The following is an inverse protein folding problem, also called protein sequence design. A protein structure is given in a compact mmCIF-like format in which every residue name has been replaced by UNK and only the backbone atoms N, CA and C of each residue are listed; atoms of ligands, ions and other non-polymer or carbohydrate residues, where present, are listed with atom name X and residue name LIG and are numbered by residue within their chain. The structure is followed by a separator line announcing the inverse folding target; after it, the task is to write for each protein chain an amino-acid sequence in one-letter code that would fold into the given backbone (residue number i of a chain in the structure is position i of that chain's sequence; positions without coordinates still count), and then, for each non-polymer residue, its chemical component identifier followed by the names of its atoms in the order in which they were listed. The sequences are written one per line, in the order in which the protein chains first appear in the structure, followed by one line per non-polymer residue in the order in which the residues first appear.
data_IF_964910446333
#
_entry.id   IF_964910446333
#
_cell.length_a   1.000
_cell.length_b   1.000
_cell.length_c   1.000
_cell.angle_alpha   90.00
_cell.angle_beta   90.00
_cell.angle_gamma   90.00
#
_symmetry.space_group_name_H-M   'P 1'
#
loop_
_entity.id
_entity.type
_entity.pdbx_description
1 polymer ?
#
# COMPACT_ATOMS: atom_id res chain seq x y z
N UNK A 1 19.83 66.82 30.90
CA UNK A 1 20.47 66.15 29.70
C UNK A 1 19.26 65.81 28.94
N UNK A 2 18.81 66.95 27.92
CA UNK A 2 17.76 66.91 26.45
C UNK A 2 18.35 66.01 25.77
N UNK A 3 17.61 64.70 25.60
CA UNK A 3 18.35 63.96 24.15
C UNK A 3 18.27 65.12 23.36
N UNK A 4 19.32 65.41 22.38
CA UNK A 4 18.81 66.18 21.11
C UNK A 4 18.31 65.20 20.29
N UNK A 5 17.08 66.50 19.90
CA UNK A 5 15.58 66.52 19.18
C UNK A 5 16.33 65.92 18.08
N UNK A 6 15.79 64.60 17.20
CA UNK A 6 16.41 63.87 16.26
C UNK A 6 15.74 64.91 15.06
N UNK A 7 16.83 66.10 14.46
CA UNK A 7 16.38 66.67 13.22
C UNK A 7 16.80 65.60 12.24
N UNK A 8 16.15 65.08 12.10
CA UNK A 8 16.67 64.00 10.65
C UNK A 8 17.51 64.51 9.82
N UNK A 9 18.06 64.29 9.41
CA UNK A 9 19.16 64.71 8.52
C UNK A 9 18.59 64.89 7.25
N UNK A 10 18.29 66.23 6.45
CA UNK A 10 18.15 66.60 5.26
C UNK A 10 18.29 65.29 4.13
N UNK A 11 19.26 64.62 4.39
CA UNK A 11 19.90 63.70 3.98
C UNK A 11 19.47 62.29 3.69
N UNK A 12 18.56 62.40 4.34
CA UNK A 12 17.91 60.85 4.85
C UNK A 12 16.85 60.36 3.37
N UNK A 13 16.20 61.70 3.15
CA UNK A 13 15.27 61.38 1.78
C UNK A 13 16.07 60.64 0.55
N UNK A 14 16.61 60.96 0.84
CA UNK A 14 18.07 60.90 -0.45
C UNK A 14 18.69 59.92 0.13
N UNK A 15 19.23 59.47 0.61
CA UNK A 15 19.70 57.98 1.40
C UNK A 15 18.75 56.40 1.26
N UNK A 16 17.40 57.01 1.51
CA UNK A 16 16.40 56.22 2.06
C UNK A 16 15.84 55.06 0.70
N UNK A 17 16.24 55.22 -0.43
CA UNK A 17 15.61 54.48 -1.48
C UNK A 17 17.21 53.51 -1.90
N UNK A 18 18.68 54.33 -1.24
CA UNK A 18 19.77 53.44 -1.62
C UNK A 18 19.39 52.35 -0.17
N UNK A 19 19.37 52.26 1.09
CA UNK A 19 19.12 51.70 2.12
C UNK A 19 18.05 50.34 1.65
N UNK A 20 16.82 50.98 1.42
CA UNK A 20 16.05 50.02 0.84
C UNK A 20 16.20 49.04 0.27
N UNK A 21 17.43 49.38 -1.24
CA UNK A 21 17.80 48.49 -1.81
C UNK A 21 18.62 47.86 -1.17
N UNK A 22 19.72 48.05 -0.59
CA UNK A 22 20.54 47.50 0.15
C UNK A 22 20.09 46.65 1.22
N UNK A 23 18.93 47.14 1.89
CA UNK A 23 17.95 46.17 3.26
C UNK A 23 17.54 44.41 2.13
N UNK A 24 16.31 45.29 1.12
CA UNK A 24 16.29 44.47 -0.02
C UNK A 24 17.25 43.05 0.09
N UNK A 25 18.25 43.39 -0.60
CA UNK A 25 19.08 42.96 -0.71
C UNK A 25 20.00 41.60 0.11
N UNK A 26 20.21 42.08 1.07
CA UNK A 26 20.57 41.23 2.49
C UNK A 26 19.14 40.78 3.07
N UNK A 27 18.06 41.05 3.15
CA UNK A 27 16.60 40.42 3.10
C UNK A 27 16.68 39.41 2.17
N UNK A 28 16.95 39.46 0.47
CA UNK A 28 16.18 38.38 -0.10
C UNK A 28 17.56 37.29 0.20
N UNK A 29 19.13 37.68 0.90
CA UNK A 29 20.19 36.59 0.84
C UNK A 29 19.91 35.62 1.95
N UNK A 30 19.18 36.25 2.66
CA UNK A 30 18.98 35.30 4.06
C UNK A 30 17.61 34.24 4.13
N UNK A 31 16.64 35.60 3.38
CA UNK A 31 15.23 34.65 2.76
C UNK A 31 15.68 33.71 1.78
N UNK A 32 16.29 33.43 1.01
CA UNK A 32 16.49 32.79 0.15
C UNK A 32 16.76 31.02 0.61
N UNK A 33 17.82 31.32 1.62
CA UNK A 33 17.75 30.05 1.82
C UNK A 33 16.59 29.60 2.72
N UNK A 34 16.22 30.02 3.53
CA UNK A 34 15.06 29.25 4.56
C UNK A 34 13.88 29.33 3.09
N UNK A 35 13.65 29.95 2.35
CA UNK A 35 12.94 29.46 1.27
C UNK A 35 12.79 27.60 0.50
N UNK A 36 13.97 28.39 -0.02
CA UNK A 36 14.99 27.07 -0.35
C UNK A 36 14.28 25.24 0.16
N UNK A 37 15.26 25.67 1.72
CA UNK A 37 15.03 24.60 2.56
C UNK A 37 13.76 24.64 3.11
N UNK A 38 12.62 25.77 3.07
CA UNK A 38 11.45 25.16 3.35
C UNK A 38 10.12 24.52 2.10
N UNK A 39 10.63 24.78 1.09
CA UNK A 39 10.06 24.68 -0.09
C UNK A 39 10.83 23.33 -0.60
N UNK A 40 11.80 22.79 -0.14
CA UNK A 40 12.66 21.00 -0.29
C UNK A 40 11.87 20.28 0.49
N UNK A 41 11.62 20.60 1.77
CA UNK A 41 11.06 19.34 2.60
C UNK A 41 9.53 19.54 2.27
N UNK A 42 8.90 20.69 2.21
CA UNK A 42 7.42 20.33 1.72
C UNK A 42 7.13 19.56 0.57
N UNK A 43 8.25 19.88 -0.47
CA UNK A 43 7.82 18.90 -1.85
C UNK A 43 8.35 17.69 -1.47
N UNK A 44 9.43 17.28 -0.37
CA UNK A 44 9.76 15.78 -0.02
C UNK A 44 8.84 15.48 0.79
N UNK A 45 7.83 16.12 1.86
CA UNK A 45 7.00 15.69 2.64
C UNK A 45 5.69 15.24 1.30
N UNK A 46 5.13 16.03 0.54
CA UNK A 46 4.36 15.94 -0.42
C UNK A 46 4.43 14.69 -1.23
N UNK A 47 6.19 13.76 -1.95
CA UNK A 47 6.44 13.39 -2.48
C UNK A 47 6.12 11.75 -1.82
N UNK A 48 6.25 12.08 -0.14
CA UNK A 48 5.62 10.74 0.58
C UNK A 48 4.57 10.51 0.96
N UNK A 49 3.69 11.70 1.08
CA UNK A 49 1.85 11.07 1.19
C UNK A 49 1.33 10.72 -0.65
N UNK A 50 2.06 11.41 -1.43
CA UNK A 50 1.89 10.83 -2.64
C UNK A 50 2.00 9.14 -2.82
N UNK A 51 3.34 8.70 -2.63
CA UNK A 51 3.32 6.73 -1.88
C UNK A 51 2.53 6.42 -0.77
N UNK A 52 2.29 7.31 0.11
CA UNK A 52 0.87 6.35 0.99
C UNK A 52 0.07 6.65 0.91
N UNK A 53 -0.83 7.54 -0.11
CA UNK A 53 -2.02 7.36 -0.36
C UNK A 53 -2.65 8.18 -0.67
N UNK A 54 -4.01 8.83 -1.81
CA UNK A 54 -4.62 9.56 -2.01
C UNK A 54 -5.39 10.55 -0.76
N UNK A 55 -5.63 10.45 0.41
CA UNK A 55 -6.16 10.74 1.27
C UNK A 55 -5.72 12.02 2.18
N UNK A 56 -4.28 11.73 1.46
CA UNK A 56 -3.57 12.99 3.15
C UNK A 56 -3.18 14.65 1.78
N UNK A 57 -3.06 14.08 0.66
CA UNK A 57 -2.93 14.85 -0.81
C UNK A 57 -3.62 16.33 -0.15
N UNK A 58 -4.67 16.50 0.39
CA UNK A 58 -5.55 17.73 0.58
C UNK A 58 -4.58 18.42 1.85
N UNK A 59 -4.13 17.80 3.12
CA UNK A 59 -3.16 17.95 3.94
C UNK A 59 -1.92 18.42 3.72
N UNK A 60 -1.44 18.14 2.68
CA UNK A 60 0.04 18.46 1.86
C UNK A 60 -0.02 19.69 1.36
N UNK A 61 -1.05 19.58 0.55
CA UNK A 61 -1.50 20.84 -0.59
C UNK A 61 -1.50 22.13 0.48
N UNK A 62 -2.38 22.53 1.82
CA UNK A 62 -2.23 23.27 2.71
C UNK A 62 -1.20 23.46 3.44
N UNK A 63 -0.57 22.60 3.87
CA UNK A 63 0.69 22.80 4.28
C UNK A 63 1.75 23.92 3.75
N UNK A 64 1.57 23.75 2.14
CA UNK A 64 2.06 24.61 1.28
C UNK A 64 2.24 26.67 1.64
N UNK A 65 1.28 26.46 2.41
CA UNK A 65 1.35 28.05 3.05
C UNK A 65 1.99 28.33 3.93
N UNK A 66 2.69 27.14 4.63
CA UNK A 66 3.63 28.07 5.16
C UNK A 66 4.72 28.46 4.78
N UNK A 67 5.55 27.80 3.14
CA UNK A 67 6.70 28.00 2.44
C UNK A 67 6.55 29.68 2.16
N UNK A 68 5.10 30.35 2.26
CA UNK A 68 4.47 31.28 2.28
C UNK A 68 5.11 32.81 3.55
N UNK A 69 5.72 31.78 4.56
CA UNK A 69 5.91 32.59 5.88
C UNK A 69 7.19 32.72 6.10
N UNK A 70 7.99 31.95 4.84
CA UNK A 70 9.90 32.04 5.39
C UNK A 70 10.08 33.22 4.71
N UNK A 71 10.09 34.53 3.76
CA UNK A 71 9.71 35.74 3.76
C UNK A 71 9.64 36.50 5.13
N UNK A 72 8.53 36.53 5.59
CA UNK A 72 8.67 37.15 7.29
C UNK A 72 9.50 36.67 7.70
N UNK A 73 10.00 35.05 8.06
CA UNK A 73 11.11 34.07 8.87
C UNK A 73 12.28 35.37 8.31
N UNK A 74 12.80 35.56 7.36
CA UNK A 74 14.07 35.60 6.69
C UNK A 74 13.84 37.43 6.74
N UNK A 75 12.72 38.48 6.83
CA UNK A 75 12.74 39.36 7.60
C UNK A 75 12.99 39.49 8.98
N UNK A 76 11.97 39.42 10.19
CA UNK A 76 12.06 38.83 11.33
C UNK A 76 14.06 38.09 11.83
N UNK A 77 14.89 37.83 11.05
CA UNK A 77 16.01 37.18 11.28
C UNK A 77 16.73 38.08 11.22
N UNK A 78 16.41 38.85 9.97
CA UNK A 78 17.48 40.24 9.18
C UNK A 78 17.22 41.04 9.99
N UNK A 79 16.30 41.23 11.25
CA UNK A 79 15.88 42.52 11.73
C UNK A 79 16.48 42.19 13.37
N UNK A 80 16.25 40.48 14.04
CA UNK A 80 17.33 40.83 15.19
C UNK A 80 18.64 40.54 14.72
N UNK A 81 19.24 39.80 13.49
CA UNK A 81 20.72 39.77 13.33
C UNK A 81 21.28 41.02 12.92
N UNK A 82 21.16 42.45 13.54
CA UNK A 82 21.69 43.33 13.39
C UNK A 82 22.14 43.66 11.63
N UNK A 83 21.50 42.39 10.98
CA UNK A 83 22.61 42.65 9.27
C UNK A 83 21.55 43.88 8.42
N UNK A 84 20.82 44.41 8.92
CA UNK A 84 20.11 45.42 8.44
C UNK A 84 21.02 47.11 8.16
N UNK A 85 21.27 47.50 6.75
CA UNK A 85 22.07 49.07 6.95
C UNK A 85 21.44 50.00 7.93
N UNK A 86 22.29 50.85 8.83
CA UNK A 86 21.96 51.96 9.36
C UNK A 86 21.80 52.60 8.44
N UNK A 87 20.96 54.25 8.98
CA UNK A 87 21.22 55.01 8.04
C UNK A 87 22.68 55.83 7.72
N UNK A 88 23.26 55.36 9.08
CA UNK A 88 24.60 56.06 9.25
C UNK A 88 25.76 55.12 8.19
N UNK A 89 25.49 53.63 8.04
CA UNK A 89 26.14 52.74 7.05
C UNK A 89 25.76 53.45 5.84
N UNK A 90 24.22 53.55 4.90
CA UNK A 90 24.05 53.74 3.98
C UNK A 90 24.96 55.67 3.64
N UNK A 91 25.35 56.02 4.58
CA UNK A 91 25.99 57.46 4.59
C UNK A 91 27.42 56.92 4.23
N UNK A 92 27.60 56.08 5.05
CA UNK A 92 29.14 55.47 4.97
C UNK A 92 29.72 55.04 3.40
N UNK A 93 28.02 54.16 2.88
CA UNK A 93 28.72 53.49 1.36
C UNK A 93 28.49 54.83 0.99
N UNK A 94 27.56 55.67 0.71
CA UNK A 94 27.65 56.93 -0.07
C UNK A 94 28.34 57.35 -0.45
N UNK A 95 29.53 57.75 0.54
CA UNK A 95 30.48 58.33 0.81
C UNK A 95 31.69 57.95 0.32
N UNK A 96 31.70 56.42 0.05
CA UNK A 96 32.77 55.54 -0.16
C UNK A 96 32.70 55.12 -1.85
N UNK A 97 31.40 55.44 -2.14
CA UNK A 97 30.93 55.55 -3.66
C UNK A 97 31.20 56.60 -4.41
N UNK A 98 31.40 57.81 -3.44
CA UNK A 98 31.46 59.06 -4.34
C UNK A 98 33.14 59.59 -3.96
N UNK A 99 33.60 58.87 -3.59
CA UNK A 99 35.33 59.24 -2.88
C UNK A 99 35.73 60.57 -2.29
N UNK A 100 34.65 60.95 -1.63
CA UNK A 100 34.39 62.61 -0.60
C UNK A 100 34.95 62.94 0.65
N UNK A 101 35.74 61.59 0.95
CA UNK A 101 36.71 61.53 2.08
C UNK A 101 36.00 62.16 3.42
N UNK A 102 34.75 61.71 3.40
CA UNK A 102 34.26 61.24 4.34
C UNK A 102 33.36 63.12 4.49
N UNK A 103 32.82 63.22 3.38
CA UNK A 103 32.23 64.75 3.80
C UNK A 103 30.79 64.14 3.59
N UNK A 104 30.20 63.09 3.58
CA UNK A 104 28.64 62.68 3.32
C UNK A 104 28.71 62.51 4.67
N UNK A 105 29.36 62.03 5.61
CA UNK A 105 29.12 61.26 6.84
C UNK A 105 29.61 62.29 7.73
N UNK A 106 30.52 63.09 7.43
CA UNK A 106 30.33 64.70 8.24
C UNK A 106 28.99 65.14 8.52
N UNK A 107 28.30 65.54 6.83
CA UNK A 107 27.10 65.87 6.71
C UNK A 107 25.61 65.47 7.38
N UNK A 108 26.16 64.38 7.57
CA UNK A 108 25.18 63.06 7.86
C UNK A 108 25.11 63.00 9.46
N UNK A 109 26.12 63.44 10.59
CA UNK A 109 26.39 63.27 11.61
C UNK A 109 26.08 64.92 12.55
N UNK A 110 26.94 65.86 11.66
CA UNK A 110 26.22 67.06 11.97
C UNK A 110 26.13 68.23 10.98
N UNK A 111 25.12 68.07 10.51
CA UNK A 111 24.95 68.98 9.63
C UNK A 111 25.03 70.61 10.15
N UNK A 112 25.07 70.71 11.47
CA UNK A 112 24.89 71.86 11.60
C UNK A 112 26.41 72.94 11.16
N UNK A 113 27.33 71.76 11.51
CA UNK A 113 29.03 72.25 11.01
C UNK A 113 29.08 73.33 9.31
N UNK A 114 27.83 73.11 8.72
CA UNK A 114 28.05 73.40 7.40
C UNK A 114 26.56 74.30 7.05
N UNK A 115 26.39 74.84 7.54
CA UNK A 115 24.98 75.58 7.31
C UNK A 115 25.01 76.18 6.23
N UNK A 116 26.33 76.53 5.12
CA UNK A 116 26.50 77.26 4.07
C UNK A 116 26.24 76.24 2.86
N UNK A 117 26.41 75.09 2.91
CA UNK A 117 26.19 74.22 2.10
C UNK A 117 24.90 73.88 1.69
N UNK A 118 24.40 74.58 0.13
CA UNK A 118 23.19 74.28 -0.16
C UNK A 118 22.58 73.07 -0.67
N UNK A 119 22.36 72.79 1.07
CA UNK A 119 21.79 70.49 1.17
C UNK A 119 20.75 70.08 -0.03
N UNK A 120 20.09 71.20 -0.82
CA UNK A 120 19.56 70.78 -1.85
C UNK A 120 20.13 70.64 -3.68
N UNK A 121 21.18 71.28 -3.20
CA UNK A 121 21.40 71.08 -4.61
C UNK A 121 23.12 69.88 -4.50
N UNK A 122 23.16 69.98 -3.25
CA UNK A 122 23.80 68.47 -3.08
C UNK A 122 23.43 67.39 -2.74
N UNK A 123 22.35 67.10 -2.69
CA UNK A 123 20.89 66.36 -2.64
C UNK A 123 20.62 65.98 -3.68
N UNK A 124 20.90 66.58 -4.73
CA UNK A 124 20.36 66.39 -6.33
C UNK A 124 21.51 65.74 -6.93
N UNK A 125 22.73 66.75 -6.99
CA UNK A 125 24.49 65.51 -7.04
C UNK A 125 24.42 64.41 -6.75
N UNK A 126 23.96 63.97 -5.39
CA UNK A 126 23.98 62.92 -4.67
C UNK A 126 22.86 61.89 -5.11
N UNK A 127 22.06 62.28 -5.26
CA UNK A 127 20.93 61.71 -5.78
C UNK A 127 20.94 61.29 -7.11
N UNK A 128 21.86 61.64 -8.54
CA UNK A 128 21.62 61.78 -9.77
C UNK A 128 23.17 60.63 -9.30
N UNK A 129 24.02 60.70 -9.16
CA UNK A 129 24.81 59.74 -8.97
C UNK A 129 24.64 58.65 -8.05
N UNK A 130 24.24 58.62 -7.48
CA UNK A 130 23.66 56.94 -6.97
C UNK A 130 22.79 56.41 -7.65
N UNK A 131 22.16 57.29 -8.66
CA UNK A 131 21.25 56.95 -9.67
C UNK A 131 22.13 55.92 -10.47
N UNK A 132 22.84 56.52 -11.30
CA UNK A 132 24.07 56.21 -12.24
C UNK A 132 24.42 55.19 -11.68
N UNK A 133 25.06 55.08 -10.09
CA UNK A 133 25.78 53.98 -9.83
C UNK A 133 24.92 52.96 -8.70
N UNK A 134 23.67 53.29 -9.20
CA UNK A 134 22.57 52.47 -8.33
C UNK A 134 23.28 51.30 -8.14
N UNK A 135 23.41 50.25 -7.02
CA UNK A 135 23.59 48.81 -7.15
C UNK A 135 22.35 48.07 -7.60
N UNK A 136 21.85 47.28 -8.73
CA UNK A 136 21.02 46.49 -9.42
C UNK A 136 21.50 45.63 -8.55
N UNK A 137 19.90 45.30 -7.72
CA UNK A 137 19.97 43.81 -7.46
C UNK A 137 19.86 43.07 -8.31
N UNK A 138 20.88 42.00 -8.60
CA UNK A 138 21.29 40.41 -9.56
C UNK A 138 20.51 40.13 -9.09
N UNK A 139 18.95 39.88 -10.07
CA UNK A 139 18.04 38.90 -9.41
C UNK A 139 18.18 37.31 -9.97
N UNK A 140 19.02 37.55 -11.08
CA UNK A 140 20.02 35.96 -12.20
C UNK A 140 20.57 35.16 -10.87
N UNK A 141 21.46 36.48 -9.47
CA UNK A 141 21.99 35.29 -8.73
C UNK A 141 21.05 34.45 -7.88
N UNK A 142 19.96 35.35 -7.67
CA UNK A 142 19.00 34.64 -6.48
C UNK A 142 17.73 33.42 -7.06
N UNK A 143 17.77 33.92 -8.43
CA UNK A 143 17.06 33.03 -9.28
C UNK A 143 17.95 31.61 -9.26
N UNK A 144 19.16 32.03 -9.84
CA UNK A 144 19.94 30.58 -9.79
C UNK A 144 20.22 29.81 -8.70
N UNK A 145 20.37 30.37 -7.35
CA UNK A 145 20.00 29.52 -6.11
C UNK A 145 18.26 29.19 -6.24
N UNK A 146 17.44 29.52 -6.36
CA UNK A 146 16.54 28.75 -6.44
C UNK A 146 16.14 27.95 -7.02
N UNK A 147 16.69 28.14 -8.54
CA UNK A 147 16.20 27.15 -9.47
C UNK A 147 16.15 25.54 -9.05
N UNK A 148 17.49 25.18 -8.77
CA UNK A 148 17.19 23.48 -8.21
C UNK A 148 16.02 23.30 -7.21
N UNK A 149 15.65 23.98 -6.28
CA UNK A 149 15.03 23.82 -5.98
C UNK A 149 13.04 23.79 -6.29
N UNK A 150 13.43 25.04 -7.18
CA UNK A 150 11.94 25.22 -8.00
C UNK A 150 12.05 24.23 -9.06
N UNK A 151 12.75 23.83 -10.00
CA UNK A 151 12.69 22.29 -10.64
C UNK A 151 12.23 21.11 -9.35
N UNK A 152 12.89 20.78 -8.52
CA UNK A 152 12.66 19.54 -7.58
C UNK A 152 11.05 19.49 -7.24
N UNK A 153 10.66 20.50 -7.23
CA UNK A 153 8.90 20.81 -6.80
C UNK A 153 8.04 20.75 -8.07
N UNK A 154 8.78 21.16 -9.05
CA UNK A 154 7.84 20.84 -9.96
C UNK A 154 7.87 19.62 -10.51
N UNK A 155 8.81 18.92 -10.60
CA UNK A 155 8.48 17.63 -10.84
C UNK A 155 7.99 16.81 -9.75
N UNK A 156 8.30 17.01 -8.45
CA UNK A 156 7.45 16.58 -7.47
C UNK A 156 5.95 17.05 -7.75
N UNK A 157 5.19 18.14 -7.68
CA UNK A 157 3.98 18.40 -8.33
C UNK A 157 3.82 17.55 -9.77
N UNK A 158 4.74 17.38 -11.26
CA UNK A 158 3.66 16.29 -12.04
C UNK A 158 4.13 15.02 -11.80
N UNK A 159 4.91 14.39 -10.45
CA UNK A 159 4.47 13.31 -10.49
C UNK A 159 2.75 12.78 -10.35
N UNK A 160 2.31 11.94 -10.42
CA UNK A 160 0.93 11.64 -10.37
C UNK A 160 0.83 10.76 -9.13
N UNK A 161 0.00 10.93 -7.78
CA UNK A 161 -0.11 10.37 -6.81
C UNK A 161 -0.48 8.71 -6.90
N UNK A 162 0.09 8.07 -6.55
CA UNK A 162 -0.29 6.32 -6.72
C UNK A 162 -1.59 6.26 -5.99
N UNK A 163 -2.32 5.91 -6.70
CA UNK A 163 -3.26 5.37 -6.66
C UNK A 163 -3.51 3.76 -6.64
N UNK A 164 -3.48 3.44 -4.83
CA UNK A 164 -3.65 2.18 -5.01
C UNK A 164 -4.18 1.06 -6.24
N UNK A 165 -3.52 0.57 -6.92
CA UNK A 165 -4.90 0.28 -8.37
C UNK A 165 -6.07 -0.29 -7.11
N UNK A 166 -6.67 0.05 -7.51
CA UNK A 166 -8.00 -0.77 -7.47
C UNK A 166 -7.91 -2.23 -8.55
N UNK A 167 -7.76 -2.77 -7.88
CA UNK A 167 -7.25 -4.44 -8.32
C UNK A 167 -8.93 -4.94 -8.32
N UNK A 168 -9.98 -4.39 -8.49
CA UNK A 168 -11.62 -4.88 -8.78
C UNK A 168 -11.32 -5.78 -10.02
N UNK A 169 -10.57 -5.24 -10.73
CA UNK A 169 -10.90 -6.48 -11.68
C UNK A 169 -10.14 -8.01 -11.60
N UNK A 170 -8.89 -7.36 -10.47
CA UNK A 170 -8.13 -8.59 -10.51
C UNK A 170 -8.52 -9.12 -9.47
N UNK A 171 -9.47 -8.85 -8.06
CA UNK A 171 -10.39 -9.42 -7.53
C UNK A 171 -11.19 -10.03 -7.78
N UNK A 172 -12.46 -9.61 -9.08
CA UNK A 172 -13.27 -10.52 -9.82
C UNK A 172 -12.95 -12.03 -10.69
N UNK A 173 -11.49 -11.19 -11.20
CA UNK A 173 -11.36 -12.79 -12.01
C UNK A 173 -10.81 -13.65 -11.02
N UNK A 174 -9.71 -13.44 -10.21
CA UNK A 174 -9.40 -14.41 -9.10
C UNK A 174 -10.73 -14.93 -8.38
N UNK A 175 -12.00 -14.01 -7.62
CA UNK A 175 -13.03 -14.62 -7.74
C UNK A 175 -13.90 -15.52 -8.54
N UNK A 176 -13.56 -15.28 -9.81
CA UNK A 176 -14.75 -16.00 -10.88
C UNK A 176 -13.67 -17.63 -10.65
N UNK A 177 -12.55 -17.16 -10.84
CA UNK A 177 -11.61 -18.51 -11.07
C UNK A 177 -11.57 -19.60 -9.62
N UNK A 178 -12.18 -18.81 -8.37
CA UNK A 178 -12.33 -19.72 -7.35
C UNK A 178 -13.92 -20.21 -7.45
N UNK A 179 -14.24 -20.27 -7.65
CA UNK A 179 -15.83 -20.15 -7.58
C UNK A 179 -16.57 -21.03 -9.26
N UNK A 180 -15.91 -20.83 -9.86
CA UNK A 180 -15.99 -21.66 -11.27
C UNK A 180 -15.66 -22.97 -11.13
N UNK A 181 -15.10 -23.73 -10.52
CA UNK A 181 -15.24 -25.12 -9.94
C UNK A 181 -16.24 -25.83 -9.38
N UNK A 182 -16.61 -25.07 -8.31
CA UNK A 182 -17.92 -25.06 -7.39
C UNK A 182 -18.80 -25.26 -8.30
N UNK A 183 -19.20 -24.25 -9.09
CA UNK A 183 -20.42 -24.40 -10.00
C UNK A 183 -20.17 -25.51 -11.02
N UNK A 184 -19.10 -26.06 -11.63
CA UNK A 184 -18.79 -26.87 -12.65
C UNK A 184 -19.35 -28.56 -11.15
N UNK A 185 -19.38 -28.15 -10.48
CA UNK A 185 -19.50 -29.40 -9.57
C UNK A 185 -21.12 -29.81 -9.45
N UNK A 186 -21.66 -27.97 -8.77
CA UNK A 186 -22.87 -28.40 -8.82
C UNK A 186 -23.71 -28.59 -9.92
N UNK A 187 -23.33 -28.53 -11.13
CA UNK A 187 -24.01 -28.75 -12.59
C UNK A 187 -23.75 -30.40 -12.45
N UNK A 188 -22.41 -31.05 -12.66
CA UNK A 188 -22.53 -32.23 -12.56
C UNK A 188 -23.59 -33.17 -11.41
N UNK A 189 -23.32 -32.41 -10.45
CA UNK A 189 -23.98 -32.95 -9.45
C UNK A 189 -25.98 -33.21 -9.64
N UNK A 190 -26.17 -32.34 -10.25
CA UNK A 190 -27.73 -31.84 -10.67
C UNK A 190 -28.77 -32.65 -10.40
N UNK A 191 -28.50 -33.58 -10.20
CA UNK A 191 -29.85 -35.05 -10.30
C UNK A 191 -29.73 -35.70 -9.16
N UNK A 192 -28.46 -35.14 -8.54
CA UNK A 192 -28.56 -35.87 -6.98
C UNK A 192 -28.38 -35.00 -5.70
N UNK A 193 -28.40 -33.28 -6.03
CA UNK A 193 -28.85 -32.38 -4.94
C UNK A 193 -30.64 -32.20 -5.40
N UNK A 194 -30.97 -31.57 -4.08
CA UNK A 194 -32.29 -31.27 -3.92
C UNK A 194 -32.17 -29.71 -4.87
N UNK A 195 -33.07 -29.91 -5.83
CA UNK A 195 -33.20 -28.29 -6.64
C UNK A 195 -33.08 -27.08 -5.79
N UNK A 196 -33.80 -27.10 -4.09
CA UNK A 196 -34.15 -25.62 -3.35
C UNK A 196 -32.59 -25.73 -3.42
N UNK A 197 -31.74 -26.40 -2.83
CA UNK A 197 -30.68 -26.60 -1.77
C UNK A 197 -29.74 -26.13 -3.11
N UNK A 198 -29.82 -26.49 -4.37
CA UNK A 198 -28.40 -26.48 -5.75
C UNK A 198 -28.71 -24.87 -6.10
N UNK A 199 -30.18 -24.46 -5.77
CA UNK A 199 -30.35 -22.83 -6.45
C UNK A 199 -29.87 -21.66 -5.55
N UNK A 200 -30.02 -22.37 -4.06
CA UNK A 200 -29.74 -21.12 -2.97
C UNK A 200 -28.25 -21.41 -3.03
N UNK A 201 -27.20 -22.22 -3.48
CA UNK A 201 -25.83 -22.11 -3.44
C UNK A 201 -25.44 -21.43 -4.44
N UNK A 202 -26.14 -21.59 -5.23
CA UNK A 202 -25.79 -20.37 -6.62
C UNK A 202 -26.03 -19.49 -6.58
N UNK A 203 -27.39 -18.99 -5.92
CA UNK A 203 -27.60 -17.60 -5.61
C UNK A 203 -26.47 -16.73 -4.47
N UNK A 204 -25.91 -17.79 -3.49
CA UNK A 204 -24.55 -17.44 -2.94
C UNK A 204 -23.39 -17.24 -3.31
N UNK A 205 -23.30 -17.88 -4.17
CA UNK A 205 -21.72 -17.72 -5.10
C UNK A 205 -21.74 -16.50 -5.95
N UNK A 206 -23.25 -16.54 -6.59
CA UNK A 206 -23.56 -14.56 -7.31
C UNK A 206 -23.15 -13.69 -6.54
N UNK A 207 -24.04 -13.90 -5.40
CA UNK A 207 -23.98 -12.85 -4.56
C UNK A 207 -21.81 -12.35 -3.97
N UNK A 208 -20.93 -13.66 -3.89
CA UNK A 208 -20.21 -13.49 -3.47
C UNK A 208 -19.49 -13.17 -4.50
N UNK A 209 -19.72 -13.29 -6.17
CA UNK A 209 -18.89 -12.82 -7.18
C UNK A 209 -19.44 -10.79 -7.47
N UNK A 210 -20.51 -10.55 -7.11
CA UNK A 210 -21.26 -9.02 -7.67
C UNK A 210 -20.24 -8.21 -6.19
N UNK A 211 -20.08 -9.11 -5.17
CA UNK A 211 -19.38 -7.62 -4.42
C UNK A 211 -18.42 -7.08 -4.95
N UNK A 212 -18.04 -6.23 -5.40
CA UNK A 212 -16.64 -5.69 -6.10
C UNK A 212 -15.44 -5.69 -5.08
N UNK A 213 -15.71 -5.74 -3.99
CA UNK A 213 -14.63 -5.96 -2.88
C UNK A 213 -13.50 -6.85 -3.60
N UNK A 214 -12.11 -6.16 -3.23
CA UNK A 214 -11.42 -7.51 -3.62
C UNK A 214 -11.68 -8.72 -2.48
N UNK A 215 -10.47 -9.78 -2.74
CA UNK A 215 -10.31 -10.82 -1.88
C UNK A 215 -10.61 -10.81 -0.38
N UNK A 216 -11.59 -10.77 0.30
CA UNK A 216 -11.36 -10.37 1.77
C UNK A 216 -11.56 -12.03 2.51
N UNK A 217 -11.44 -11.76 3.57
CA UNK A 217 -11.31 -13.07 4.57
C UNK A 217 -12.66 -13.75 5.00
N UNK A 218 -13.34 -12.79 4.91
CA UNK A 218 -15.30 -13.39 4.90
C UNK A 218 -14.71 -13.59 3.54
N UNK A 219 -15.07 -13.21 2.26
CA UNK A 219 -15.22 -14.33 1.45
C UNK A 219 -14.94 -15.28 1.13
N UNK A 220 -13.83 -15.75 1.75
CA UNK A 220 -12.52 -17.08 1.52
C UNK A 220 -13.46 -18.27 2.74
N UNK A 221 -14.23 -17.29 4.03
CA UNK A 221 -15.05 -18.36 5.19
C UNK A 221 -16.23 -18.26 4.19
N UNK A 222 -16.89 -17.77 3.31
CA UNK A 222 -18.28 -17.81 2.65
C UNK A 222 -18.20 -18.44 2.18
N UNK A 223 -17.04 -18.86 0.99
CA UNK A 223 -16.74 -19.97 0.11
C UNK A 223 -16.32 -21.23 0.73
N UNK A 224 -15.78 -21.09 1.70
CA UNK A 224 -15.42 -22.84 2.29
C UNK A 224 -16.65 -23.01 3.00
N UNK A 225 -17.50 -22.32 3.37
CA UNK A 225 -18.88 -22.72 3.74
C UNK A 225 -19.44 -22.99 2.62
N UNK A 226 -19.89 -22.70 1.81
CA UNK A 226 -20.65 -23.15 0.40
C UNK A 226 -19.85 -24.97 -0.04
N UNK A 227 -18.28 -24.81 -0.17
CA UNK A 227 -18.30 -26.09 -0.47
C UNK A 227 -18.30 -27.17 0.84
N UNK A 228 -18.18 -26.70 1.70
CA UNK A 228 -18.73 -27.85 3.48
C UNK A 228 -19.89 -28.03 2.99
N UNK A 229 -20.75 -27.09 2.92
CA UNK A 229 -22.31 -27.59 2.77
C UNK A 229 -22.63 -28.14 1.72
N UNK A 230 -21.79 -28.07 0.10
CA UNK A 230 -21.67 -29.36 -0.92
C UNK A 230 -21.02 -30.40 -0.83
N UNK A 231 -20.26 -30.39 0.22
CA UNK A 231 -19.84 -31.98 0.97
C UNK A 231 -20.97 -32.46 1.35
N UNK A 232 -21.74 -31.84 2.61
CA UNK A 232 -22.11 -32.77 3.51
C UNK A 232 -23.53 -32.84 2.78
N UNK A 233 -23.87 -32.39 1.70
CA UNK A 233 -25.24 -32.80 0.95
C UNK A 233 -24.76 -33.90 -0.03
N UNK A 234 -23.33 -34.06 -0.76
CA UNK A 234 -23.33 -35.24 -1.31
C UNK A 234 -22.59 -36.47 0.19
N UNK A 235 -22.36 -36.45 0.85
CA UNK A 235 -22.43 -37.24 1.93
C UNK A 235 -24.08 -37.56 2.54
N UNK A 236 -24.89 -36.49 3.06
CA UNK A 236 -26.01 -37.15 3.44
C UNK A 236 -26.67 -38.21 2.37
N UNK A 237 -26.20 -37.51 0.81
CA UNK A 237 -26.75 -38.54 -0.55
C UNK A 237 -26.20 -40.22 -0.60
N UNK A 238 -25.04 -40.27 -0.01
CA UNK A 238 -24.00 -41.17 0.08
C UNK A 238 -24.32 -41.79 0.74
N UNK A 239 -24.90 -41.67 2.25
CA UNK A 239 -25.52 -42.19 3.39
C UNK A 239 -26.49 -42.56 2.75
N UNK A 240 -28.01 -41.83 2.23
CA UNK A 240 -28.87 -42.23 2.36
C UNK A 240 -28.97 -43.36 1.15
N UNK A 241 -27.83 -43.43 0.49
CA UNK A 241 -28.20 -44.51 -0.99
C UNK A 241 -27.70 -46.04 -0.62
N UNK A 242 -26.26 -45.71 0.34
CA UNK A 242 -26.12 -46.77 0.96
C UNK A 242 -27.28 -47.16 2.36
N UNK A 243 -28.25 -47.20 2.94
CA UNK A 243 -28.85 -47.47 3.72
C UNK A 243 -30.03 -47.62 2.99
N UNK A 244 -30.57 -47.06 1.93
CA UNK A 244 -31.50 -48.15 0.44
C UNK A 244 -30.89 -49.19 0.30
N UNK A 245 -29.44 -49.26 -0.57
CA UNK A 245 -28.97 -50.36 -0.43
C UNK A 245 -28.92 -51.19 0.05
N UNK A 246 -28.60 -51.67 1.72
CA UNK A 246 -28.36 -52.30 2.61
C UNK A 246 -30.09 -52.34 3.08
N UNK A 247 -30.87 -51.98 3.22
CA UNK A 247 -31.96 -52.43 3.46
C UNK A 247 -32.89 -53.42 2.30
N UNK A 248 -32.29 -52.98 0.86
CA UNK A 248 -32.71 -53.87 -0.21
C UNK A 248 -31.87 -55.30 -0.41
N UNK A 249 -30.84 -55.22 -0.07
CA UNK A 249 -29.84 -56.57 0.15
C UNK A 249 -30.45 -57.55 1.44
N UNK A 250 -30.64 -56.84 2.70
CA UNK A 250 -31.26 -57.69 3.12
C UNK A 250 -32.61 -57.98 3.15
N UNK A 251 -33.64 -57.23 2.58
CA UNK A 251 -34.79 -58.04 2.26
C UNK A 251 -34.13 -59.50 1.11
N UNK A 252 -33.53 -58.87 -0.04
CA UNK A 252 -33.57 -60.13 -0.98
C UNK A 252 -32.76 -61.54 -0.14
N UNK A 253 -32.02 -60.66 0.93
CA UNK A 253 -31.41 -61.72 1.68
C UNK A 253 -32.16 -62.99 2.88
N UNK A 254 -32.94 -62.41 2.76
CA UNK A 254 -34.04 -62.49 4.03
C UNK A 254 -33.95 -64.03 3.39
N UNK A 255 -34.45 -65.05 4.88
CA UNK A 255 -34.73 -66.03 4.36
C UNK A 255 -35.93 -66.67 4.22
N UNK A 256 -36.20 -67.47 2.81
CA UNK A 256 -37.18 -68.02 2.50
C UNK A 256 -37.57 -67.16 1.03
N UNK A 257 -36.90 -65.44 1.17
CA UNK A 257 -37.57 -64.34 0.27
C UNK A 257 -36.77 -65.88 -1.33
N UNK A 258 -35.73 -66.21 -1.18
CA UNK A 258 -35.84 -66.62 -2.78
C UNK A 258 -35.87 -68.27 -2.36
N UNK A 259 -36.62 -69.06 -1.79
CA UNK A 259 -37.22 -70.07 -1.97
C UNK A 259 -38.71 -70.21 -1.79
N UNK A 260 -38.81 -69.61 -1.01
CA UNK A 260 -40.79 -69.75 -0.46
C UNK A 260 -40.93 -67.82 -0.22
N UNK A 261 -41.48 -66.98 -1.26
CA UNK A 261 -41.24 -65.89 -0.96
C UNK A 261 -42.80 -65.65 0.29
N UNK A 262 -43.85 -66.68 -0.17
CA UNK A 262 -44.86 -66.22 0.22
C UNK A 262 -44.74 -66.84 1.64
N UNK A 263 -43.85 -67.94 2.41
CA UNK A 263 -43.39 -68.27 3.60
C UNK A 263 -42.45 -67.16 4.53
N UNK A 264 -41.64 -66.46 3.52
CA UNK A 264 -41.47 -65.35 3.78
C UNK A 264 -41.84 -63.88 4.48
N UNK A 265 -43.12 -63.81 3.47
CA UNK A 265 -43.72 -62.93 3.91
C UNK A 265 -44.46 -62.86 5.01
N UNK A 266 -45.24 -64.13 5.44
CA UNK A 266 -45.57 -64.48 7.19
C UNK A 266 -44.67 -64.37 7.94
N UNK A 267 -43.50 -64.46 7.70
CA UNK A 267 -41.97 -63.78 8.70
C UNK A 267 -42.27 -62.38 9.45
N UNK A 268 -42.26 -62.06 10.67
CA UNK A 268 -41.99 -61.01 11.42
C UNK A 268 -40.71 -60.30 11.01
N UNK A 269 -40.04 -60.78 10.69
CA UNK A 269 -38.97 -60.41 10.39
C UNK A 269 -38.52 -59.78 8.69
N UNK A 270 -39.52 -60.13 7.97
CA UNK A 270 -39.65 -59.40 6.67
C UNK A 270 -40.73 -58.50 6.63
N UNK A 271 -41.36 -58.19 7.41
CA UNK A 271 -42.45 -57.06 7.55
C UNK A 271 -41.39 -55.78 8.20
N UNK A 272 -40.95 -56.30 8.78
CA UNK A 272 -39.73 -55.39 9.54
C UNK A 272 -38.65 -55.00 8.50
N UNK A 273 -38.22 -55.96 8.02
CA UNK A 273 -37.31 -55.13 6.79
C UNK A 273 -37.88 -54.28 5.76
N UNK A 274 -39.62 -54.45 5.62
CA UNK A 274 -40.01 -53.74 4.23
C UNK A 274 -40.16 -52.69 4.90
N UNK A 275 -40.60 -52.28 6.31
CA UNK A 275 -40.77 -50.86 7.00
C UNK A 275 -39.40 -50.47 6.93
N UNK A 276 -38.50 -50.75 7.11
CA UNK A 276 -36.61 -50.54 7.29
C UNK A 276 -36.41 -50.16 6.05
N UNK A 277 -37.09 -50.52 4.92
CA UNK A 277 -36.66 -49.92 3.26
C UNK A 277 -37.40 -48.79 2.78
N UNK A 278 -38.68 -49.20 3.43
CA UNK A 278 -40.03 -47.56 2.99
C UNK A 278 -39.49 -46.78 4.16
N UNK A 279 -39.17 -46.81 5.44
CA UNK A 279 -38.34 -45.56 5.73
C UNK A 279 -36.99 -44.78 4.88
N UNK A 280 -36.26 -46.22 4.91
CA UNK A 280 -34.51 -45.88 4.38
C UNK A 280 -35.16 -44.86 2.87
N UNK A 281 -36.56 -45.25 2.01
CA UNK A 281 -36.95 -44.74 0.74
C UNK A 281 -37.08 -43.14 0.76
N UNK A 282 -38.10 -43.40 2.31
CA UNK A 282 -38.61 -41.57 2.76
C UNK A 282 -37.40 -40.86 3.03
N UNK A 283 -36.25 -41.51 3.71
CA UNK A 283 -35.32 -40.56 3.87
C UNK A 283 -34.60 -40.02 3.02
N UNK A 284 -34.28 -40.71 1.68
CA UNK A 284 -33.81 -40.99 0.36
C UNK A 284 -34.20 -40.01 -0.56
N UNK A 285 -35.76 -39.49 -0.36
CA UNK A 285 -36.18 -39.32 -1.51
C UNK A 285 -36.26 -37.92 -1.89
N UNK A 286 -35.40 -36.97 -1.48
CA UNK A 286 -34.86 -36.32 -2.21
C UNK A 286 -33.92 -36.04 -2.54
N UNK A 287 -32.71 -37.57 -2.42
CA UNK A 287 -31.47 -37.46 -2.89
C UNK A 287 -30.74 -38.70 -3.90
N UNK A 288 -31.99 -39.62 -3.72
CA UNK A 288 -32.07 -40.25 -5.15
C UNK A 288 -32.77 -39.71 -6.27
N UNK A 289 -32.09 -40.25 -7.74
CA UNK A 289 -33.12 -40.46 -9.01
C UNK A 289 -34.28 -40.58 -8.64
N UNK A 290 -35.60 -39.55 -9.88
CA UNK A 290 -36.69 -40.13 -9.32
C UNK A 290 -36.65 -41.83 -10.36
N UNK A 291 -35.99 -41.73 -11.33
CA UNK A 291 -36.34 -43.66 -11.51
C UNK A 291 -36.16 -44.71 -10.72
N UNK A 292 -34.75 -44.37 -9.89
CA UNK A 292 -34.52 -45.37 -8.85
C UNK A 292 -35.98 -45.34 -8.40
N UNK A 293 -36.26 -44.12 -7.20
CA UNK A 293 -37.54 -43.94 -6.50
C UNK A 293 -38.42 -44.94 -7.36
N UNK A 294 -38.96 -44.60 -9.03
CA UNK A 294 -40.50 -45.38 -8.74
C UNK A 294 -39.88 -46.91 -9.42
N UNK A 295 -38.72 -47.30 -9.65
CA UNK A 295 -38.63 -48.43 -9.57
C UNK A 295 -38.43 -49.59 -8.13
N UNK A 296 -37.41 -48.41 -6.95
CA UNK A 296 -37.89 -48.91 -5.71
C UNK A 296 -39.57 -49.03 -5.10
N UNK A 297 -40.03 -48.33 -5.49
CA UNK A 297 -41.83 -48.15 -5.11
C UNK A 297 -42.45 -49.38 -5.54
N UNK A 298 -42.07 -49.24 -6.99
CA UNK A 298 -42.97 -50.92 -7.54
C UNK A 298 -42.30 -52.03 -6.96
N UNK A 299 -40.96 -52.08 -6.61
CA UNK A 299 -40.83 -53.59 -5.64
C UNK A 299 -41.73 -53.47 -4.20
N UNK A 300 -41.65 -52.58 -3.71
CA UNK A 300 -42.16 -52.03 -2.36
C UNK A 300 -43.93 -52.56 -2.27
N UNK A 301 -44.57 -52.15 -3.23
CA UNK A 301 -45.44 -51.97 -3.50
C UNK A 301 -46.65 -53.76 -3.87
N UNK A 302 -45.36 -54.14 -4.97
CA UNK A 302 -45.30 -55.71 -5.13
C UNK A 302 -45.23 -56.23 -3.76
N UNK A 303 -43.98 -56.50 -2.92
CA UNK A 303 -43.85 -57.28 -1.79
C UNK A 303 -44.85 -56.53 -0.45
N UNK A 304 -45.77 -55.50 -0.55
CA UNK A 304 -46.47 -54.99 0.30
C UNK A 304 -48.27 -56.30 -0.28
N UNK A 305 -48.51 -56.49 -1.18
CA UNK A 305 -49.14 -57.18 -1.64
C UNK A 305 -49.44 -58.59 -1.50
N UNK A 306 -47.73 -58.99 -1.67
CA UNK A 306 -47.61 -60.43 -0.74
C UNK A 306 -48.25 -60.25 0.64
N UNK A 307 -48.04 -59.67 1.63
CA UNK A 307 -48.25 -59.52 2.77
C UNK A 307 -49.63 -59.17 3.06
N UNK A 308 -50.29 -58.34 2.80
CA UNK A 308 -51.69 -58.17 2.84
C UNK A 308 -52.58 -59.39 2.28
N UNK A 309 -52.47 -59.88 0.72
CA UNK A 309 -53.45 -60.77 -0.14
C UNK A 309 -53.52 -62.19 -0.05
N UNK A 310 -52.19 -62.85 0.23
CA UNK A 310 -51.76 -63.96 -0.10
C UNK A 310 -52.13 -64.22 -1.25
N UNK A 311 -51.48 -63.32 -2.22
CA UNK A 311 -51.40 -63.57 -3.47
C UNK A 311 -50.29 -64.09 -4.16
N UNK A 312 -50.67 -65.57 -4.68
CA UNK A 312 -49.39 -65.95 -5.45
C UNK A 312 -49.11 -65.17 -6.49
N UNK A 313 -47.70 -65.00 -6.55
CA UNK A 313 -47.25 -64.61 -7.77
C UNK A 313 -46.81 -65.55 -8.56
N UNK A 314 -47.01 -65.34 -9.63
CA UNK A 314 -46.45 -66.54 -10.56
C UNK A 314 -45.04 -66.61 -11.00
N UNK A 315 -44.54 -67.87 -11.05
CA UNK A 315 -43.24 -68.02 -11.49
C UNK A 315 -42.62 -67.04 -12.03
N UNK A 316 -42.87 -66.82 -12.94
CA UNK A 316 -42.32 -65.61 -13.99
C UNK A 316 -42.54 -64.40 -13.62
N UNK A 317 -43.49 -63.71 -12.67
CA UNK A 317 -43.72 -62.56 -11.49
C UNK A 317 -42.41 -62.51 -10.39
N UNK A 318 -42.14 -63.81 -9.92
CA UNK A 318 -40.46 -63.88 -8.89
C UNK A 318 -39.56 -63.48 -9.77
N UNK A 319 -39.28 -64.41 -10.78
CA UNK A 319 -37.94 -64.01 -11.71
C UNK A 319 -37.99 -62.60 -12.07
N UNK A 320 -38.59 -61.65 -12.54
CA UNK A 320 -38.96 -60.55 -12.84
C UNK A 320 -38.71 -60.08 -11.46
N UNK A 321 -39.56 -59.97 -10.09
CA UNK A 321 -38.25 -59.09 -9.02
C UNK A 321 -37.45 -59.40 -8.82
N UNK A 322 -37.04 -60.82 -8.64
CA UNK A 322 -35.81 -60.75 -8.56
C UNK A 322 -34.53 -60.14 -9.41
N UNK A 323 -34.59 -60.21 -10.56
CA UNK A 323 -33.96 -59.79 -12.28
C UNK A 323 -34.03 -58.06 -11.30
N UNK A 324 -35.33 -57.47 -11.12
CA UNK A 324 -35.63 -55.79 -11.31
C UNK A 324 -34.41 -55.71 -9.53
N UNK A 325 -34.46 -56.02 -9.07
CA UNK A 325 -33.79 -56.33 -7.29
C UNK A 325 -32.59 -56.29 -7.60
N UNK A 326 -31.82 -57.25 -8.28
CA UNK A 326 -30.60 -57.33 -8.68
C UNK A 326 -29.83 -55.83 -9.59
N UNK A 327 -30.83 -55.51 -10.60
CA UNK A 327 -30.63 -54.32 -11.20
C UNK A 327 -30.20 -52.90 -10.41
N UNK A 328 -31.21 -53.37 -9.76
CA UNK A 328 -31.02 -51.76 -8.80
C UNK A 328 -30.09 -52.20 -7.83
N UNK A 329 -30.04 -52.92 -7.23
CA UNK A 329 -28.44 -53.35 -6.42
C UNK A 329 -27.36 -52.69 -6.83
N UNK A 330 -27.39 -53.22 -8.11
CA UNK A 330 -26.49 -52.62 -9.26
C UNK A 330 -26.39 -51.21 -9.82
N UNK A 331 -27.32 -50.96 -9.78
CA UNK A 331 -27.41 -49.23 -10.41
C UNK A 331 -27.23 -48.76 -8.64
N UNK A 332 -27.32 -49.02 -7.93
CA UNK A 332 -27.26 -48.34 -6.32
C UNK A 332 -26.06 -48.21 -6.14
N UNK A 333 -25.29 -49.57 -5.82
CA UNK A 333 -23.50 -49.72 -6.06
C UNK A 333 -22.86 -49.25 -7.26
N UNK A 334 -23.13 -48.75 -8.55
CA UNK A 334 -22.76 -47.78 -9.34
C UNK A 334 -22.72 -46.41 -9.20
N UNK A 335 -24.16 -45.21 -8.36
CA UNK A 335 -24.03 -44.35 -7.37
C UNK A 335 -23.33 -44.01 -6.26
N UNK A 336 -23.31 -45.52 -5.65
CA UNK A 336 -21.95 -45.37 -4.33
C UNK A 336 -20.64 -45.17 -5.07
N UNK A 337 -20.41 -45.68 -6.26
CA UNK A 337 -18.85 -45.62 -6.30
C UNK A 337 -19.02 -44.63 -6.81
N UNK A 338 -19.49 -43.77 -7.71
CA UNK A 338 -19.46 -42.49 -8.05
C UNK A 338 -19.73 -41.58 -7.22
N UNK A 339 -20.28 -41.71 -5.90
CA UNK A 339 -20.57 -40.61 -5.14
C UNK A 339 -19.16 -40.58 -4.07
N UNK A 340 -18.61 -41.63 -3.98
CA UNK A 340 -17.29 -41.98 -3.24
C UNK A 340 -16.39 -41.38 -4.22
N UNK A 341 -15.98 -41.65 -5.44
CA UNK A 341 -14.79 -40.75 -6.72
C UNK A 341 -15.22 -39.39 -6.48
N UNK A 342 -16.58 -38.84 -6.08
CA UNK A 342 -17.01 -37.41 -5.76
C UNK A 342 -16.47 -37.10 -4.76
N UNK A 343 -16.41 -37.52 -3.75
CA UNK A 343 -16.37 -37.19 -2.09
C UNK A 343 -14.57 -37.19 -1.99
N UNK A 344 -14.24 -38.26 -2.84
CA UNK A 344 -12.54 -38.21 -2.67
C UNK A 344 -11.64 -37.13 -3.52
N UNK A 345 -12.53 -36.92 -4.13
CA UNK A 345 -11.46 -35.55 -5.07
C UNK A 345 -11.86 -34.10 -4.38
N UNK A 346 -12.47 -34.26 -3.26
CA UNK A 346 -12.76 -33.06 -2.16
C UNK A 346 -12.17 -32.98 -0.92
N UNK A 347 -11.51 -34.09 -0.35
CA UNK A 347 -10.85 -34.23 0.65
C UNK A 347 -9.24 -32.91 0.32
N UNK A 348 -8.92 -32.33 1.14
CA UNK A 348 -8.07 -31.49 1.37
C UNK A 348 -6.77 -32.56 1.59
N UNK A 349 -5.80 -32.96 0.68
CA UNK A 349 -4.63 -33.91 0.82
C UNK A 349 -4.82 -35.34 0.34
N UNK A 350 -5.71 -35.42 -0.13
CA UNK A 350 -6.25 -36.93 -0.84
C UNK A 350 -5.90 -37.09 -2.17
N UNK A 351 -5.94 -35.98 -2.57
CA UNK A 351 -5.83 -35.78 -4.20
C UNK A 351 -4.42 -36.18 -4.60
N UNK A 352 -4.54 -37.70 -5.40
CA UNK A 352 -3.51 -38.28 -5.80
C UNK A 352 -2.43 -37.09 -6.53
N UNK A 353 -1.51 -38.29 -6.88
CA UNK A 353 0.28 -37.98 -7.79
C UNK A 353 0.18 -36.93 -8.81
N UNK A 354 -0.75 -36.33 -9.12
CA UNK A 354 -1.03 -35.77 -10.11
C UNK A 354 -1.30 -33.98 -10.21
N UNK A 355 -0.79 -33.56 -9.16
CA UNK A 355 -0.20 -32.22 -8.89
C UNK A 355 0.54 -31.62 -8.25
N UNK A 356 1.74 -32.78 -8.28
CA UNK A 356 3.13 -32.03 -7.99
C UNK A 356 4.10 -33.08 -8.19
N UNK A 357 5.65 -33.24 -8.32
CA UNK A 357 6.47 -33.65 -8.62
C UNK A 357 6.25 -34.64 -7.68
N UNK A 358 6.82 -36.08 -7.97
CA UNK A 358 6.53 -37.33 -7.28
C UNK A 358 7.78 -37.82 -6.30
N UNK A 359 8.78 -36.55 -6.38
CA UNK A 359 9.76 -36.55 -5.80
C UNK A 359 9.67 -35.87 -4.15
N UNK A 360 9.10 -35.21 -3.87
CA UNK A 360 9.06 -34.11 -2.86
C UNK A 360 8.43 -35.81 -2.24
N UNK A 361 9.29 -36.24 -0.78
CA UNK A 361 9.14 -37.05 -0.10
C UNK A 361 8.08 -36.12 1.23
N UNK A 362 7.04 -36.01 1.40
CA UNK A 362 5.74 -35.75 2.15
C UNK A 362 5.96 -36.61 3.61
N UNK A 363 7.07 -36.12 4.64
CA UNK A 363 7.51 -36.82 5.53
C UNK A 363 6.15 -36.36 6.18
N UNK A 364 5.06 -36.65 6.36
CA UNK A 364 4.25 -36.48 7.47
C UNK A 364 4.78 -37.53 8.71
N UNK A 365 4.84 -36.45 9.93
CA UNK A 365 5.16 -36.79 11.21
C UNK A 365 4.37 -37.03 12.14
N UNK A 366 4.73 -38.25 12.93
CA UNK A 366 3.53 -38.93 13.53
C UNK A 366 2.10 -37.32 14.13
N UNK A 367 0.96 -37.67 13.37
CA UNK A 367 0.05 -37.22 13.88
C UNK A 367 -0.67 -36.80 15.75
N UNK A 368 0.45 -38.05 16.20
CA UNK A 368 0.22 -38.04 18.04
C UNK A 368 1.10 -36.78 18.16
N UNK A 369 2.34 -36.52 17.66
CA UNK A 369 3.24 -35.45 18.78
C UNK A 369 2.60 -34.16 18.33
N UNK A 370 1.53 -33.73 17.55
CA UNK A 370 0.86 -32.49 17.54
C UNK A 370 0.40 -31.33 19.05
N UNK A 371 -0.45 -32.59 19.67
CA UNK A 371 -0.24 -31.87 20.90
C UNK A 371 1.26 -31.59 21.99
N UNK A 372 2.13 -32.34 21.79
CA UNK A 372 3.13 -31.86 22.37
C UNK A 372 4.47 -30.79 21.40
N UNK A 373 3.50 -30.48 20.50
CA UNK A 373 4.67 -29.75 19.24
C UNK A 373 4.36 -28.32 19.82
N UNK A 374 5.39 -27.50 20.97
CA UNK A 374 5.80 -26.99 21.05
C UNK A 374 6.26 -25.97 20.27
N UNK A 375 5.79 -24.23 19.63
CA UNK A 375 6.44 -23.59 18.82
C UNK A 375 7.65 -23.71 19.49
N UNK A 376 8.73 -24.14 18.74
CA UNK A 376 10.32 -23.89 19.47
C UNK A 376 11.39 -22.66 19.04
N UNK A 377 10.31 -21.43 19.57
CA UNK A 377 10.74 -20.17 19.47
C UNK A 377 12.23 -20.20 19.27
N UNK A 378 12.80 -20.66 19.92
CA UNK A 378 14.20 -21.13 19.68
C UNK A 378 15.03 -21.35 18.50
N UNK A 379 14.05 -22.00 17.55
CA UNK A 379 14.83 -22.79 16.49
C UNK A 379 15.04 -21.06 15.36
N UNK A 380 13.66 -19.97 15.69
CA UNK A 380 13.58 -18.83 15.11
C UNK A 380 14.70 -17.75 15.54
N UNK A 381 15.56 -18.44 16.87
CA UNK A 381 16.51 -16.79 16.87
C UNK A 381 17.37 -16.50 16.03
N UNK A 382 17.44 -15.68 15.23
CA UNK A 382 18.06 -14.76 14.82
C UNK A 382 19.88 -14.79 15.47
N UNK A 383 20.28 -15.95 14.91
CA UNK A 383 21.88 -16.33 15.71
C UNK A 383 22.43 -14.66 14.71
N UNK A 384 23.36 -14.36 15.65
CA UNK A 384 24.46 -13.46 15.26
C UNK A 384 25.28 -14.45 14.57
N UNK A 385 25.28 -14.18 13.32
CA UNK A 385 26.75 -14.48 12.51
C UNK A 385 27.57 -14.05 13.03
N UNK A 386 28.52 -14.57 13.41
CA UNK A 386 29.90 -14.55 13.98
C UNK A 386 31.11 -13.99 12.92
N UNK A 387 31.83 -13.07 12.83
CA UNK A 387 32.96 -12.83 11.30
C UNK A 387 33.84 -14.08 11.28
N UNK A 388 33.44 -15.26 11.71
CA UNK A 388 34.00 -16.30 11.48
C UNK A 388 33.45 -17.04 10.81
N UNK A 389 32.10 -17.01 10.68
CA UNK A 389 31.04 -17.67 10.10
C UNK A 389 30.45 -16.98 8.54
N UNK A 390 31.18 -16.01 8.69
CA UNK A 390 30.88 -14.98 7.26
C UNK A 390 32.45 -15.92 6.09
N UNK A 391 31.54 -16.50 4.92
CA UNK A 391 32.70 -16.34 3.76
C UNK A 391 32.53 -15.21 2.38
N UNK A 392 33.83 -14.42 2.93
CA UNK A 392 34.54 -13.40 2.59
C UNK A 392 34.25 -14.07 0.86
N UNK A 393 33.36 -13.27 0.36
CA UNK A 393 33.78 -13.22 -1.33
C UNK A 393 34.26 -12.32 -1.79
N UNK A 394 35.22 -12.34 -2.20
CA UNK A 394 36.71 -11.39 -2.29
C UNK A 394 36.28 -10.56 -2.88
N UNK A 395 36.03 -8.95 -2.49
CA UNK A 395 36.56 -7.31 -2.94
C UNK A 395 38.06 -7.23 -2.89
N UNK A 396 39.02 -7.33 -3.86
CA UNK A 396 40.16 -6.93 -3.64
C UNK A 396 40.01 -5.29 -3.76
N UNK A 397 40.24 -4.74 -3.00
CA UNK A 397 40.27 -3.47 -2.31
C UNK A 397 41.80 -3.02 -3.30
N UNK A 398 41.54 -2.19 -4.15
CA UNK A 398 42.83 -1.14 -5.25
C UNK A 398 43.21 -0.17 -3.99
N UNK A 399 44.78 -0.02 -3.41
CA UNK A 399 44.70 0.88 -3.14
C UNK A 399 45.37 2.50 -3.88
N UNK A 400 44.93 3.54 -3.55
CA UNK A 400 45.17 4.06 -4.56
C UNK A 400 46.47 4.77 -4.44
N UNK A 401 47.30 5.16 -5.76
CA UNK A 401 48.79 5.46 -5.42
C UNK A 401 48.78 7.12 -5.25
N UNK A 402 49.58 7.27 -4.09
CA UNK A 402 49.84 8.65 -3.89
C UNK A 402 50.69 9.00 -4.55
N UNK A 403 50.40 10.24 -5.41
CA UNK A 403 51.32 11.11 -6.12
C UNK A 403 50.84 12.86 -5.86
N UNK A 404 51.06 12.83 -4.67
CA UNK A 404 50.85 14.71 -4.41
C UNK A 404 51.67 15.49 -5.93
N UNK A 405 50.99 16.22 -6.33
CA UNK A 405 51.53 17.64 -7.14
C UNK A 405 51.69 18.60 -6.41
N UNK A 406 53.06 19.43 -7.46
CA UNK A 406 53.74 20.12 -6.45
C UNK A 406 53.08 21.23 -6.02
N UNK A 407 53.10 21.64 -4.86
CA UNK A 407 52.54 23.20 -4.44
C UNK A 407 53.58 23.70 -4.36
N UNK A 408 53.85 25.19 -5.26
CA UNK A 408 54.27 26.39 -5.70
C UNK A 408 54.58 27.13 -4.41
N UNK A 409 55.23 27.21 -3.56
CA UNK A 409 54.85 28.16 -2.46
C UNK A 409 55.52 29.43 -2.83
N UNK A 410 54.59 30.82 -3.44
CA UNK A 410 54.55 32.34 -4.01
C UNK A 410 53.82 32.73 -4.25
N UNK A 411 53.31 33.30 -2.39
CA UNK A 411 52.46 34.36 -2.39
C UNK A 411 52.58 34.89 -0.73
N UNK A 412 53.47 35.34 -0.77
CA UNK A 412 53.71 36.02 0.81
C UNK A 412 55.00 36.89 0.79
N UNK A 413 54.84 38.10 0.01
CA UNK A 413 55.39 39.04 0.09
C UNK A 413 55.06 40.30 -0.79
N UNK A 414 54.46 41.25 -0.21
CA UNK A 414 54.67 42.48 -0.18
C UNK A 414 53.42 42.93 0.95
N UNK A 415 53.33 43.49 2.04
CA UNK A 415 52.98 44.84 2.41
C UNK A 415 53.67 45.40 3.69
N UNK A 416 55.54 45.89 3.38
CA UNK A 416 55.61 46.33 4.60
C UNK A 416 56.20 47.90 3.94
N UNK A 417 55.59 49.37 4.04
CA UNK A 417 56.10 50.42 3.75
C UNK A 417 55.21 51.24 3.04
N UNK A 418 53.84 51.59 3.29
CA UNK A 418 53.45 52.80 3.34
C UNK A 418 52.60 53.24 4.92
N UNK A 419 54.06 54.44 5.39
CA UNK A 419 53.48 55.28 6.32
C UNK A 419 52.64 56.58 5.71
N UNK A 420 51.26 57.12 6.31
CA UNK A 420 51.20 58.47 6.02
C UNK A 420 49.33 58.43 5.27
N UNK A 421 48.76 57.59 5.30
CA UNK A 421 47.56 57.90 4.95
C UNK A 421 46.36 57.77 6.20
N UNK A 422 46.46 58.81 6.32
CA UNK A 422 45.02 58.69 8.03
C UNK A 422 43.73 58.84 7.03
N UNK A 423 43.92 56.77 7.21
CA UNK A 423 42.62 55.81 7.16
C UNK A 423 41.70 56.22 7.54
N UNK A 424 40.88 56.86 8.12
CA UNK A 424 39.29 56.70 8.54
C UNK A 424 38.76 55.07 8.42
N UNK A 425 39.39 54.24 9.22
CA UNK A 425 39.53 52.36 9.07
C UNK A 425 37.93 52.20 9.72
N UNK A 426 36.66 52.45 9.55
CA UNK A 426 35.43 51.81 9.99
C UNK A 426 35.62 50.82 9.92
N UNK A 427 35.68 49.83 10.51
CA UNK A 427 35.51 48.29 10.28
C UNK A 427 34.09 48.11 10.57
N UNK A 428 34.08 48.25 9.04
CA UNK A 428 32.87 47.00 8.26
C UNK A 428 33.07 45.63 8.78
N UNK A 429 32.50 45.27 9.49
CA UNK A 429 32.09 43.88 10.09
C UNK A 429 32.51 42.67 8.57
N UNK A 430 33.34 41.53 8.86
CA UNK A 430 34.03 40.51 7.87
C UNK A 430 32.63 39.90 7.08
N UNK A 431 31.32 40.07 7.78
CA UNK A 431 30.07 39.57 7.25
C UNK A 431 29.64 40.81 6.05
N UNK A 432 29.36 41.58 6.45
CA UNK A 432 29.51 42.82 5.60
C UNK A 432 30.17 43.19 4.32
N UNK A 433 31.60 43.15 4.62
CA UNK A 433 32.59 42.70 3.58
C UNK A 433 32.74 42.06 2.98
N UNK A 434 31.78 40.66 2.82
CA UNK A 434 31.79 39.25 2.13
C UNK A 434 30.50 39.78 0.97
N UNK A 435 29.32 40.46 2.35
CA UNK A 435 28.20 40.51 1.16
C UNK A 435 28.45 41.99 0.13
N UNK A 436 29.44 42.45 0.43
CA UNK A 436 29.68 44.01 -0.57
C UNK A 436 31.03 43.61 -1.38
N UNK A 437 31.57 42.39 -1.50
CA UNK A 437 32.27 41.71 -2.31
C UNK A 437 31.59 41.03 -3.35
N UNK A 438 30.65 39.93 -2.83
CA UNK A 438 29.95 39.35 -3.40
C UNK A 438 29.04 39.36 -4.53
N UNK A 439 28.42 40.89 -4.12
CA UNK A 439 26.83 41.42 -4.70
C UNK A 439 27.63 42.40 -5.99
N UNK A 440 28.84 43.00 -5.12
CA UNK A 440 29.10 44.40 -5.86
C UNK A 440 30.47 44.62 -6.28
N UNK A 441 31.89 43.37 -6.07
CA UNK A 441 32.79 43.20 -6.95
C UNK A 441 33.20 43.63 -8.53
N UNK A 442 32.13 43.24 -9.38
CA UNK A 442 32.13 43.19 -10.59
C UNK A 442 32.44 44.62 -11.51
N UNK A 443 33.70 45.41 -11.01
CA UNK A 443 34.45 45.48 -12.04
C UNK A 443 36.25 46.00 -12.29
#
# INVERSE_FOLDING_TARGET
MDRPENRSSSLLPVLRPLLFRLNAAVWLDSSVLAIGVLAGAWASGVLVLKMLGSEWLTAGQVSGLLVLLAPLYGYWRSRRGGCFFAPRDGAELADQLYRRDGLICALFEAPQLYPELDTAALSGEIQQALRQRAVRIRWTYFLKRLAPVLVYVSVVLLIPPRTPAKNVALGQEAMRSLTEPIVERLEENKERLPEDQRALLLADLEQLRETGEGLTREKWEALEHVEQQLQDALEQSRQATANVAESLQDLTSSPGFRDNPLAAAESPQFNQTLQDLKDAINLASQSLPPEILEQLADIVTQCDGMCQGGAQLSGTDREVLMKLAEQLQGQLAQQLEELESDLLGMYPGRGGVDRGRADAAMAYGDAEQLDSAQYERDRLKNRYLSPEDMVDLGITRLQPKPDPGKFSAGTLQSFEGEQGQAVSRTRISPSQREVVQKYFSDR
#
